data_IF_419336385698
#
_entry.id   IF_419336385698
#
_cell.length_a   1.000
_cell.length_b   1.000
_cell.length_c   1.000
_cell.angle_alpha   90.00
_cell.angle_beta   90.00
_cell.angle_gamma   90.00
#
_symmetry.space_group_name_H-M   'P 1'
#
loop_
_entity.id
_entity.type
_entity.pdbx_description
1 polymer ?
#
# COMPACT_ATOMS: atom_id res chain seq x y z
N UNK A 1 22.58 23.67 15.92
CA UNK A 1 22.15 22.56 16.44
C UNK A 1 20.88 22.26 15.85
N UNK A 2 20.91 21.53 14.77
CA UNK A 2 19.83 20.77 14.26
C UNK A 2 18.99 19.97 15.09
N UNK A 3 18.06 20.56 15.36
CA UNK A 3 16.92 19.69 16.59
C UNK A 3 16.22 18.54 15.85
N UNK A 4 16.83 17.73 15.38
CA UNK A 4 16.16 16.49 14.80
C UNK A 4 14.56 16.25 15.95
N UNK A 5 13.72 16.84 14.55
CA UNK A 5 12.29 16.83 15.28
C UNK A 5 12.15 15.11 15.28
N UNK A 6 11.76 14.61 16.70
CA UNK A 6 11.65 13.25 17.01
C UNK A 6 10.17 13.44 16.88
N UNK A 7 9.91 11.95 16.00
CA UNK A 7 8.17 11.65 15.57
C UNK A 7 7.66 10.78 16.49
N UNK A 8 6.53 10.67 16.94
CA UNK A 8 5.88 9.62 17.45
C UNK A 8 4.58 9.10 17.18
N UNK A 9 4.46 7.62 17.53
CA UNK A 9 3.78 6.85 16.76
C UNK A 9 3.53 5.65 17.87
N UNK A 10 2.57 5.41 17.85
CA UNK A 10 1.92 4.13 18.91
C UNK A 10 3.03 4.34 20.20
N UNK A 11 3.47 5.07 20.94
CA UNK A 11 4.33 5.07 21.89
C UNK A 11 5.72 4.96 21.93
N UNK A 12 6.17 4.75 20.48
CA UNK A 12 7.39 4.46 19.90
C UNK A 12 7.89 6.18 19.39
N UNK A 13 9.12 6.41 20.08
CA UNK A 13 10.06 7.80 19.79
C UNK A 13 10.99 7.59 19.00
N UNK A 14 11.16 8.11 18.31
CA UNK A 14 12.24 7.87 17.25
C UNK A 14 12.38 9.08 16.15
N UNK A 15 13.65 9.38 16.02
CA UNK A 15 14.14 10.70 14.58
C UNK A 15 12.84 10.15 13.36
N UNK A 16 13.07 9.19 12.65
CA UNK A 16 11.93 8.90 11.84
C UNK A 16 11.00 7.14 12.14
N UNK A 17 9.63 7.51 12.16
CA UNK A 17 8.92 6.83 12.21
C UNK A 17 8.30 6.30 10.77
N UNK A 18 8.63 5.06 10.39
CA UNK A 18 8.10 4.59 9.30
C UNK A 18 6.69 3.80 9.27
N UNK A 19 5.41 4.61 8.74
CA UNK A 19 4.33 3.75 9.07
C UNK A 19 4.11 2.62 8.50
N UNK A 20 3.54 1.37 8.80
CA UNK A 20 3.22 0.14 7.56
C UNK A 20 2.61 0.49 6.62
N UNK A 21 3.45 0.25 5.66
CA UNK A 21 2.42 0.33 4.22
C UNK A 21 1.31 -0.75 4.50
N UNK A 22 0.02 -0.16 4.12
CA UNK A 22 -1.56 -1.20 3.50
C UNK A 22 -2.35 -0.63 2.78
N UNK A 23 -2.63 -1.74 1.86
CA UNK A 23 -3.68 -1.20 0.97
C UNK A 23 -5.24 -1.99 1.44
N UNK A 24 -6.12 -0.92 1.42
CA UNK A 24 -7.50 -1.29 2.11
C UNK A 24 -8.58 -1.14 0.74
N UNK A 25 -9.08 -2.06 0.21
CA UNK A 25 -10.38 -2.08 -0.47
C UNK A 25 -11.81 -2.19 0.57
N UNK A 26 -12.30 -1.18 0.24
CA UNK A 26 -13.63 -1.03 1.34
C UNK A 26 -14.83 -0.86 0.14
N UNK A 27 -16.09 -1.82 0.80
CA UNK A 27 -17.07 -1.62 -0.01
C UNK A 27 -18.56 -2.05 0.98
N UNK A 28 -19.97 -1.99 0.90
CA UNK A 28 -20.79 -1.92 1.31
C UNK A 28 -21.01 -3.64 0.74
N UNK A 29 -20.63 -4.31 -0.32
CA UNK A 29 -20.96 -5.50 -0.77
C UNK A 29 -19.66 -6.30 -0.35
N UNK A 30 -19.96 -7.55 0.61
CA UNK A 30 -19.20 -8.72 0.40
C UNK A 30 -18.49 -9.48 -0.44
N UNK A 31 -19.36 -9.45 -1.83
CA UNK A 31 -19.47 -10.84 -2.93
C UNK A 31 -18.56 -9.60 -3.55
N UNK A 32 -18.59 -8.59 -3.12
CA UNK A 32 -18.03 -7.88 -4.10
C UNK A 32 -16.29 -7.67 -4.19
N UNK A 33 -15.90 -7.64 -2.79
CA UNK A 33 -14.62 -7.68 -2.27
C UNK A 33 -14.21 -9.17 -2.10
N UNK A 34 -15.05 -10.30 -1.66
CA UNK A 34 -14.68 -11.71 -2.19
C UNK A 34 -14.12 -11.86 -3.97
N UNK A 35 -15.01 -11.81 -4.78
CA UNK A 35 -14.68 -11.75 -5.79
C UNK A 35 -13.48 -11.19 -6.57
N UNK A 36 -13.60 -9.69 -6.39
CA UNK A 36 -12.03 -8.89 -6.44
C UNK A 36 -11.21 -9.33 -5.72
N UNK A 37 -11.01 -9.78 -4.22
CA UNK A 37 -10.25 -10.17 -3.67
C UNK A 37 -9.17 -11.61 -4.18
N UNK A 38 -10.00 -12.75 -4.48
CA UNK A 38 -9.96 -14.08 -5.40
C UNK A 38 -9.10 -13.46 -6.81
N UNK A 39 -9.73 -12.50 -7.81
CA UNK A 39 -9.26 -12.23 -9.19
C UNK A 39 -7.56 -11.97 -8.36
N UNK A 40 -7.59 -10.40 -7.63
CA UNK A 40 -5.89 -10.37 -6.98
C UNK A 40 -5.14 -11.29 -6.86
N UNK A 41 -6.16 -12.22 -5.61
CA UNK A 41 -4.84 -13.30 -5.44
C UNK A 41 -4.73 -14.02 -6.46
N UNK A 42 -5.37 -14.56 -7.48
CA UNK A 42 -4.72 -15.12 -8.39
C UNK A 42 -4.09 -14.62 -9.70
N UNK A 43 -4.26 -13.21 -9.83
CA UNK A 43 -3.25 -12.79 -10.92
C UNK A 43 -1.89 -11.47 -10.01
N UNK A 44 -2.43 -11.83 -9.10
CA UNK A 44 -0.47 -11.39 -8.45
C UNK A 44 -0.04 -11.89 -7.33
N UNK A 45 -0.70 -13.40 -7.17
CA UNK A 45 -0.26 -14.28 -6.01
C UNK A 45 -0.41 -13.62 -4.74
N UNK A 46 -1.10 -13.05 -4.13
CA UNK A 46 -1.77 -11.99 -2.86
C UNK A 46 -1.89 -12.98 -1.87
N UNK A 47 -1.30 -12.98 -0.24
CA UNK A 47 -1.96 -13.73 0.25
C UNK A 47 -3.49 -13.24 0.77
N UNK A 48 -4.24 -14.08 0.66
CA UNK A 48 -5.85 -13.56 0.49
C UNK A 48 -6.63 -14.07 1.87
N UNK A 49 -6.33 -13.20 2.55
CA UNK A 49 -6.71 -13.07 4.09
C UNK A 49 -8.55 -12.83 4.41
N UNK A 50 -9.09 -13.26 5.17
CA UNK A 50 -10.43 -12.85 5.13
C UNK A 50 -10.76 -11.43 5.31
N UNK A 51 -12.44 -11.19 5.08
CA UNK A 51 -12.93 -9.86 4.84
C UNK A 51 -12.76 -9.71 6.16
N UNK A 52 -13.04 -8.36 6.76
CA UNK A 52 -13.03 -7.41 7.61
C UNK A 52 -14.33 -6.75 7.74
N UNK A 53 -15.23 -7.44 8.83
CA UNK A 53 -16.20 -7.02 8.63
C UNK A 53 -16.57 -5.68 9.53
N UNK A 54 -17.03 -4.21 9.37
CA UNK A 54 -17.00 -3.17 10.03
C UNK A 54 -18.26 -2.65 10.09
N UNK A 55 -18.99 -2.07 10.84
CA UNK A 55 -20.40 -1.80 11.16
C UNK A 55 -21.10 -1.08 10.40
N UNK A 56 -20.44 -0.55 8.85
CA UNK A 56 -21.15 0.21 8.20
C UNK A 56 -20.57 0.07 6.20
N UNK A 57 -19.67 -1.36 6.77
CA UNK A 57 -18.85 -1.60 5.56
C UNK A 57 -17.88 -2.61 5.73
N UNK A 58 -17.51 -3.77 4.58
CA UNK A 58 -16.91 -4.49 4.45
C UNK A 58 -15.34 -4.02 4.13
N UNK A 59 -14.10 -4.86 4.26
CA UNK A 59 -12.59 -4.50 4.09
C UNK A 59 -11.98 -5.65 3.68
N UNK A 60 -11.04 -5.83 2.45
CA UNK A 60 -9.83 -6.47 2.23
C UNK A 60 -8.53 -5.29 2.05
N UNK A 61 -8.00 -6.46 3.13
CA UNK A 61 -6.55 -5.32 3.71
C UNK A 61 -5.74 -6.37 3.55
N UNK A 62 -4.35 -5.65 2.49
CA UNK A 62 -3.08 -5.77 2.58
C UNK A 62 -1.78 -5.72 3.11
N UNK A 63 -0.98 -6.18 3.76
CA UNK A 63 0.15 -5.97 4.40
C UNK A 63 0.78 -5.77 3.13
N UNK A 64 1.88 -5.51 3.95
CA UNK A 64 3.11 -4.94 3.12
C UNK A 64 3.49 -5.65 2.03
N UNK A 65 4.04 -6.66 1.85
CA UNK A 65 4.46 -7.24 0.95
C UNK A 65 3.55 -7.64 -0.48
N UNK A 66 2.05 -8.05 -0.37
CA UNK A 66 1.00 -7.46 -0.97
C UNK A 66 0.75 -6.12 -1.33
N UNK A 67 0.91 -5.58 -0.83
CA UNK A 67 0.80 -3.53 -1.27
C UNK A 67 1.99 -3.58 -2.05
N UNK A 68 2.78 -4.12 -1.98
CA UNK A 68 3.72 -3.66 -2.73
C UNK A 68 3.58 -4.36 -4.39
N UNK A 69 3.14 -5.56 -4.21
CA UNK A 69 2.80 -6.02 -5.58
C UNK A 69 1.72 -5.32 -6.30
N UNK A 70 0.73 -4.61 -5.33
CA UNK A 70 -0.29 -3.83 -6.18
C UNK A 70 0.04 -2.56 -6.29
N UNK A 71 0.78 -2.24 -6.05
CA UNK A 71 1.76 -1.14 -6.08
C UNK A 71 2.25 -1.15 -7.50
N UNK A 72 2.77 -2.20 -8.21
CA UNK A 72 3.56 -2.76 -9.38
C UNK A 72 2.49 -2.97 -10.27
N UNK A 73 1.34 -3.47 -9.67
CA UNK A 73 0.11 -4.16 -10.84
C UNK A 73 -0.75 -2.73 -11.15
N UNK A 74 -1.02 -1.88 -10.26
CA UNK A 74 -1.63 -0.30 -10.96
C UNK A 74 -1.16 0.66 -11.60
N UNK A 75 0.43 0.84 -11.07
CA UNK A 75 1.18 2.07 -11.73
C UNK A 75 2.59 1.17 -12.86
N UNK A 76 2.71 0.42 -13.05
CA UNK A 76 3.56 0.00 -14.30
C UNK A 76 3.07 -0.12 -15.76
N UNK A 77 1.86 -0.06 -15.73
CA UNK A 77 1.39 0.20 -17.53
C UNK A 77 0.84 2.06 -17.95
N UNK A 78 1.08 2.97 -16.04
CA UNK A 78 1.01 4.02 -16.29
C UNK A 78 2.36 5.32 -16.93
N UNK A 79 2.24 5.32 -18.24
CA UNK A 79 3.92 5.74 -18.47
C UNK A 79 3.17 7.56 -18.76
N UNK A 80 2.65 8.27 -18.39
CA UNK A 80 2.26 9.01 -18.75
C UNK A 80 0.79 9.95 -18.24
N UNK A 81 -0.46 9.54 -17.63
CA UNK A 81 -1.27 10.35 -16.66
C UNK A 81 -1.32 9.38 -15.38
N UNK A 82 -0.48 9.41 -14.19
CA UNK A 82 -0.86 9.03 -13.15
C UNK A 82 -2.42 9.20 -12.62
N UNK A 83 -3.24 7.62 -13.01
CA UNK A 83 -4.56 7.84 -11.92
C UNK A 83 -4.08 7.92 -10.51
N UNK A 84 -4.71 8.15 -9.67
CA UNK A 84 -4.81 7.98 -8.13
C UNK A 84 -3.37 8.45 -7.70
N UNK A 85 -2.85 10.50 -8.08
CA UNK A 85 -1.41 10.47 -8.21
C UNK A 85 -1.41 10.52 -6.31
N UNK A 86 -2.54 10.92 -5.77
CA UNK A 86 -2.37 10.87 -3.58
C UNK A 86 -2.24 9.72 -3.34
N UNK A 87 -2.53 8.29 -4.14
CA UNK A 87 -2.35 7.20 -3.71
C UNK A 87 -0.88 6.79 -3.95
N UNK A 88 -0.30 6.96 -5.23
CA UNK A 88 1.17 6.75 -5.83
C UNK A 88 2.02 8.04 -4.55
N UNK A 89 1.71 9.00 -3.87
CA UNK A 89 2.28 10.06 -3.62
C UNK A 89 2.62 9.26 -1.72
N UNK A 90 1.78 8.32 -1.62
CA UNK A 90 2.30 7.75 -0.38
C UNK A 90 2.64 6.58 -0.28
N UNK A 91 3.03 5.93 -1.44
CA UNK A 91 3.76 4.34 -2.17
C UNK A 91 5.04 5.78 -2.11
N UNK A 92 5.17 6.27 -2.57
CA UNK A 92 6.83 7.38 -2.84
C UNK A 92 7.45 7.88 -1.90
N UNK A 93 6.46 8.56 -1.08
CA UNK A 93 7.13 8.82 0.35
C UNK A 93 7.58 7.61 1.01
N UNK A 94 6.51 6.12 1.26
CA UNK A 94 7.43 5.28 1.56
C UNK A 94 8.62 4.15 1.53
N UNK A 95 8.76 4.54 0.41
CA UNK A 95 9.88 3.91 -0.40
C UNK A 95 10.88 5.01 -0.59
N UNK A 96 10.76 6.19 -0.39
CA UNK A 96 11.91 7.60 0.15
C UNK A 96 11.75 6.87 1.44
N UNK A 97 11.52 6.52 2.40
CA UNK A 97 12.15 6.29 4.05
C UNK A 97 12.17 4.79 3.78
N UNK A 98 12.11 4.09 2.88
CA UNK A 98 12.84 2.54 2.84
C UNK A 98 13.33 2.06 1.87
N UNK A 99 14.59 2.97 1.11
CA UNK A 99 14.92 2.76 -0.23
C UNK A 99 15.37 1.24 -0.06
N UNK A 100 15.78 0.30 0.80
CA UNK A 100 15.91 -0.69 0.71
C UNK A 100 15.00 -1.79 -0.04
N UNK A 101 13.44 -1.11 0.15
CA UNK A 101 12.34 -1.70 -0.55
C UNK A 101 12.15 -1.68 -1.96
N UNK A 102 12.87 -1.12 -2.94
CA UNK A 102 13.34 -0.35 -4.08
C UNK A 102 13.79 -1.56 -4.89
N UNK A 103 13.05 -2.30 -5.67
CA UNK A 103 13.59 -3.29 -7.21
C UNK A 103 13.66 -2.54 -8.44
N UNK A 104 14.09 -3.03 -9.29
CA UNK A 104 13.81 -2.33 -10.56
C UNK A 104 12.54 -2.07 -11.31
N UNK A 105 11.65 -2.94 -10.73
CA UNK A 105 10.60 -2.75 -11.22
C UNK A 105 10.07 -1.34 -10.84
N UNK A 106 10.08 -0.78 -9.43
CA UNK A 106 9.58 -0.03 -8.62
C UNK A 106 10.75 1.26 -8.93
N UNK A 107 12.07 1.32 -9.47
CA UNK A 107 12.87 2.36 -9.44
C UNK A 107 12.38 2.57 -10.75
N UNK A 108 11.77 1.94 -11.79
CA UNK A 108 11.27 2.13 -13.32
C UNK A 108 9.64 3.29 -13.24
N UNK A 109 9.03 2.50 -12.31
CA UNK A 109 7.73 3.32 -11.80
C UNK A 109 8.04 4.49 -11.27
N UNK A 110 9.07 4.93 -10.19
CA UNK A 110 9.13 6.21 -9.72
C UNK A 110 9.74 7.08 -10.69
N UNK A 111 10.51 6.91 -11.62
CA UNK A 111 11.11 7.76 -12.50
C UNK A 111 9.91 8.66 -13.26
#
# INVERSE_FOLDING_TARGET
>A
MIIAEVQKAKGIVKPIVIKKLSVIFTSGSPDFLEKLGMILKNQLGLCYKKLYDGNRAFQLRYGRGDSVKIFKFLYKPCSQRLYLKRKFDIFNNYFKLSPQKIDTEISNILK
#
